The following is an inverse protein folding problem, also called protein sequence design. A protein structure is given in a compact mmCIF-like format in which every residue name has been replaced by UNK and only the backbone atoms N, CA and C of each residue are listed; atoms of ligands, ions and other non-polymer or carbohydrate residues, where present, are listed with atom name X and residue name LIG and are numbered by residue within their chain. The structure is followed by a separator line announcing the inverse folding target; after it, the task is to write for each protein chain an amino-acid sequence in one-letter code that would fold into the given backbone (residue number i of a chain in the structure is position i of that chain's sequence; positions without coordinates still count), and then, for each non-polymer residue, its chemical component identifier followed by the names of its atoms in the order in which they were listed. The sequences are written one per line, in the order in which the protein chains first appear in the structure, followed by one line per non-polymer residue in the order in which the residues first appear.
data_IF_707418799277
#
_entry.id   IF_707418799277
#
_cell.length_a   1.000
_cell.length_b   1.000
_cell.length_c   1.000
_cell.angle_alpha   90.00
_cell.angle_beta   90.00
_cell.angle_gamma   90.00
#
_symmetry.space_group_name_H-M   'P 1'
#
loop_
_entity.id
_entity.type
_entity.pdbx_description
1 polymer ?
#
# COMPACT_ATOMS: atom_id res chain seq x y z
N UNK A 1 11.67 0.04 12.74
CA UNK A 1 12.16 0.62 11.51
C UNK A 1 12.80 0.07 10.37
N UNK A 2 11.85 -0.12 9.68
CA UNK A 2 12.31 -0.88 8.51
C UNK A 2 12.83 -0.03 7.18
N UNK A 3 14.00 -0.61 6.82
CA UNK A 3 14.73 0.39 6.06
C UNK A 3 13.89 0.31 4.72
N UNK A 4 13.57 -0.92 3.97
CA UNK A 4 12.71 -1.08 2.73
C UNK A 4 11.88 -0.29 2.48
N UNK A 5 10.43 -0.17 3.73
CA UNK A 5 8.80 0.20 3.79
C UNK A 5 9.74 1.60 4.04
N UNK A 6 10.43 2.38 4.67
CA UNK A 6 10.84 3.79 4.57
C UNK A 6 11.37 4.01 3.08
N UNK A 7 11.80 3.16 2.37
CA UNK A 7 12.35 3.98 0.99
C UNK A 7 11.26 3.62 0.16
N UNK A 8 10.69 2.67 0.28
CA UNK A 8 9.31 2.64 -0.73
C UNK A 8 8.23 4.02 -0.70
N UNK A 9 8.36 4.37 0.89
CA UNK A 9 7.41 5.20 1.01
C UNK A 9 8.14 6.41 1.07
N UNK A 10 8.93 6.81 1.62
CA UNK A 10 9.31 8.26 1.56
C UNK A 10 10.63 8.34 0.18
N UNK A 11 11.34 7.44 -0.13
CA UNK A 11 12.51 7.99 -1.13
C UNK A 11 11.65 7.92 -2.47
N UNK A 12 10.72 7.62 -2.80
CA UNK A 12 10.06 6.98 -4.41
C UNK A 12 8.87 7.72 -4.75
N UNK A 13 8.69 8.33 -6.49
CA UNK A 13 7.89 9.45 -6.54
C UNK A 13 6.27 8.59 -6.07
N UNK A 14 6.41 7.10 -6.12
CA UNK A 14 4.94 6.51 -5.88
C UNK A 14 4.89 6.09 -4.18
N UNK A 15 5.68 6.42 -3.58
CA UNK A 15 5.28 6.60 -2.20
C UNK A 15 3.88 6.76 -1.48
N UNK A 16 3.82 7.84 -2.03
CA UNK A 16 2.36 8.47 -1.43
C UNK A 16 1.18 7.39 -1.67
N UNK A 17 0.96 7.08 -2.85
CA UNK A 17 -0.23 6.19 -3.50
C UNK A 17 -0.29 4.47 -2.81
N UNK A 18 1.02 3.86 -2.82
CA UNK A 18 1.83 3.06 -1.98
C UNK A 18 1.25 3.03 -0.45
N UNK A 19 1.27 4.59 -0.06
CA UNK A 19 1.06 4.27 1.51
C UNK A 19 -0.56 4.31 1.24
N UNK A 20 -1.15 5.61 0.31
CA UNK A 20 -2.40 4.93 0.60
C UNK A 20 -3.15 3.67 0.30
N UNK A 21 -2.48 2.64 -0.57
CA UNK A 21 -3.01 1.66 -0.60
C UNK A 21 -2.87 0.51 0.48
N UNK A 22 -2.01 0.77 1.30
CA UNK A 22 -1.53 0.32 2.58
C UNK A 22 -2.19 1.08 4.21
N UNK A 23 -2.75 1.98 3.94
CA UNK A 23 -3.84 2.71 4.56
C UNK A 23 -5.45 1.64 4.43
N UNK A 24 -5.56 1.66 3.21
CA UNK A 24 -6.69 1.07 2.54
C UNK A 24 -6.89 -0.36 2.84
N UNK A 25 -5.87 -1.31 2.86
CA UNK A 25 -5.57 -2.47 3.04
C UNK A 25 -5.96 -2.86 4.33
N UNK A 26 -5.30 -2.03 5.34
CA UNK A 26 -5.39 -2.36 7.35
C UNK A 26 -7.05 -2.41 7.60
N UNK A 27 -7.48 -1.58 6.80
CA UNK A 27 -9.37 -1.81 7.13
C UNK A 27 -9.75 -3.17 6.53
N UNK A 28 -9.47 -3.40 5.86
CA UNK A 28 -10.20 -4.66 5.08
C UNK A 28 -9.19 -5.65 3.71
N UNK A 29 -9.12 -6.18 3.20
CA UNK A 29 -8.52 -7.17 2.00
C UNK A 29 -9.94 -6.08 0.96
N UNK A 30 -8.80 -5.71 -0.46
CA UNK A 30 -9.31 -5.35 -1.25
C UNK A 30 -8.81 -5.67 -2.57
N UNK A 31 -9.51 -5.91 -3.51
CA UNK A 31 -9.72 -6.42 -5.23
C UNK A 31 -8.42 -4.97 -5.85
N UNK A 32 -7.83 -4.76 -7.13
CA UNK A 32 -7.26 -3.79 -7.36
C UNK A 32 -7.97 -3.13 -7.97
N UNK A 33 -9.48 -3.31 -8.46
CA UNK A 33 -10.64 -2.60 -8.89
C UNK A 33 -10.87 -1.45 -7.77
N UNK A 34 -11.10 -2.80 -6.69
CA UNK A 34 -11.68 -1.44 -5.51
C UNK A 34 -10.68 -0.41 -5.28
N UNK A 35 -9.67 -0.95 -4.69
CA UNK A 35 -8.73 0.47 -4.80
C UNK A 35 -8.61 1.31 -5.63
N UNK A 36 -8.34 1.25 -7.17
CA UNK A 36 -8.15 1.61 -8.26
C UNK A 36 -9.34 3.24 -7.77
N UNK A 37 -10.82 2.58 -7.86
CA UNK A 37 -11.61 3.36 -7.64
C UNK A 37 -11.73 4.13 -6.12
N UNK A 38 -11.37 3.39 -5.10
CA UNK A 38 -11.63 4.20 -3.89
C UNK A 38 -10.23 5.22 -3.66
N UNK A 39 -9.27 4.93 -4.61
CA UNK A 39 -8.04 5.95 -4.12
C UNK A 39 -8.27 7.12 -5.36
N UNK A 40 -9.28 6.75 -6.34
CA UNK A 40 -9.60 7.58 -7.60
C UNK A 40 -7.66 7.57 -8.47
N UNK A 41 -7.22 6.19 -8.62
CA UNK A 41 -6.40 6.22 -9.15
C UNK A 41 -6.74 5.30 -10.74
N UNK A 42 -5.95 5.36 -11.88
CA UNK A 42 -5.49 4.46 -12.53
C UNK A 42 -5.10 2.82 -12.36
N UNK A 43 -5.75 1.84 -12.68
CA UNK A 43 -5.70 0.61 -12.47
C UNK A 43 -4.80 0.05 -12.52
N UNK A 44 -3.90 0.13 -13.66
CA UNK A 44 -2.15 -0.16 -13.97
C UNK A 44 -1.82 0.74 -13.20
N UNK A 45 -1.75 1.83 -12.55
CA UNK A 45 -0.77 2.35 -11.40
C UNK A 45 -1.51 1.29 -10.16
N UNK A 46 -2.24 1.15 -9.88
CA UNK A 46 -2.87 0.39 -8.66
C UNK A 46 -2.13 -1.00 -8.68
N UNK A 47 -2.35 -1.92 -10.00
CA UNK A 47 -1.68 -2.93 -10.31
C UNK A 47 0.08 -2.98 -10.11
N UNK A 48 0.65 -1.76 -10.96
CA UNK A 48 2.16 -1.42 -10.50
C UNK A 48 2.54 -1.37 -8.50
N UNK A 49 1.83 -0.71 -8.09
CA UNK A 49 1.97 -0.41 -6.78
C UNK A 49 1.78 -1.77 -6.06
N UNK A 50 0.77 -2.23 -6.24
CA UNK A 50 0.48 -3.36 -5.43
C UNK A 50 1.98 -4.66 -5.87
N UNK A 51 1.96 -4.97 -7.32
CA UNK A 51 3.20 -5.51 -7.34
C UNK A 51 4.30 -5.54 -6.67
N UNK A 52 4.91 -4.16 -6.60
CA UNK A 52 5.98 -3.85 -5.77
C UNK A 52 5.68 -4.17 -4.61
N UNK A 53 4.29 -3.86 -3.75
CA UNK A 53 4.29 -4.07 -2.53
C UNK A 53 4.34 -5.45 -2.43
N UNK A 54 3.61 -6.13 -3.15
CA UNK A 54 3.87 -7.68 -3.11
C UNK A 54 5.25 -8.41 -3.22
N UNK A 55 5.74 -7.89 -4.01
CA UNK A 55 7.46 -8.14 -4.23
C UNK A 55 8.54 -8.00 -2.86
N UNK A 56 7.96 -7.00 -2.35
CA UNK A 56 8.79 -6.44 -0.88
C UNK A 56 7.60 -6.89 0.27
N UNK A 57 7.19 -8.15 0.61
CA UNK A 57 6.56 -8.45 1.57
C UNK A 57 5.65 -7.22 2.44
N UNK A 58 5.29 -6.60 1.80
CA UNK A 58 4.17 -5.53 2.12
C UNK A 58 2.73 -5.92 2.36
N UNK A 59 2.69 -6.51 1.45
CA UNK A 59 0.98 -6.85 0.67
C UNK A 59 1.23 -8.61 0.37
N UNK A 60 0.41 -9.19 0.52
CA UNK A 60 -0.19 -10.86 0.49
C UNK A 60 -1.80 -10.73 -0.44
N UNK A 61 -1.61 -12.00 -1.48
CA UNK A 61 -2.90 -11.88 -2.54
C UNK A 61 -3.81 -13.45 -1.28
N UNK A 62 -4.84 -13.39 -1.92
CA UNK A 62 -5.39 -14.44 -0.86
C UNK A 62 -6.64 -14.49 -2.21
N UNK A 63 -7.14 -15.66 -2.16
CA UNK A 63 -8.02 -16.67 -3.20
C UNK A 63 -7.44 -17.12 -4.53
N UNK A 64 -8.07 -17.25 -5.59
CA UNK A 64 -7.65 -17.57 -7.13
C UNK A 64 -7.01 -16.38 -7.82
N UNK A 65 -6.16 -16.90 -8.09
CA UNK A 65 -5.19 -15.87 -9.05
C UNK A 65 -6.32 -15.31 -10.51
N UNK A 66 -6.25 -14.18 -10.43
CA UNK A 66 -6.50 -13.46 -12.10
C UNK A 66 -7.85 -12.65 -10.99
N UNK A 67 -9.16 -12.96 -11.87
CA UNK A 67 -10.33 -12.25 -11.81
C UNK A 67 -10.74 -12.21 -10.34
N UNK A 68 -10.69 -11.14 -9.49
CA UNK A 68 -10.96 -11.48 -7.93
C UNK A 68 -9.74 -11.84 -6.97
N UNK A 69 -8.82 -11.73 -7.75
CA UNK A 69 -7.66 -11.90 -6.14
C UNK A 69 -7.69 -10.44 -5.52
N UNK A 70 -7.81 -10.67 -4.10
CA UNK A 70 -7.95 -10.27 -2.90
C UNK A 70 -6.37 -9.92 -2.50
N UNK A 71 -6.07 -8.28 -2.07
CA UNK A 71 -4.75 -7.95 -1.69
C UNK A 71 -5.28 -7.52 0.28
N UNK A 72 -4.16 -8.07 0.81
CA UNK A 72 -4.04 -7.91 2.39
C UNK A 72 -2.88 -7.45 2.34
N UNK A 73 -2.78 -6.50 3.79
CA UNK A 73 -1.63 -6.74 4.59
C UNK A 73 -0.67 -7.82 4.98
N UNK A 74 0.92 -8.22 4.66
CA UNK A 74 1.61 -9.26 5.09
C UNK A 74 1.26 -9.24 6.19
N UNK A 75 1.66 -10.74 7.09
CA UNK A 75 1.70 -10.69 8.58
C UNK A 75 2.72 -10.17 9.34
N UNK A 76 3.35 -9.90 8.28
CA UNK A 76 5.09 -9.09 8.54
C UNK A 76 4.31 -7.10 9.01
N UNK A 77 3.86 -7.42 8.17
CA UNK A 77 3.41 -5.74 7.71
C UNK A 77 1.92 -5.36 8.99
N UNK A 78 1.24 -6.48 9.56
CA UNK A 78 0.14 -6.42 10.29
C UNK A 78 1.33 -6.04 11.83
N UNK A 79 1.92 -7.11 11.83
CA UNK A 79 2.79 -7.13 13.32
C UNK A 79 3.39 -5.59 13.93
N UNK A 80 4.05 -5.29 12.35
CA UNK A 80 4.80 -4.12 12.84
C UNK A 80 4.07 -2.81 12.00
N UNK A 81 2.78 -3.04 12.00
CA UNK A 81 1.88 -1.87 11.11
C UNK A 81 2.58 -0.24 12.02
N UNK A 82 3.27 0.06 12.90
CA UNK A 82 2.94 1.12 13.82
C UNK A 82 4.57 2.32 13.01
N UNK A 83 5.27 0.98 12.48
CA UNK A 83 6.63 1.67 11.64
C UNK A 83 5.71 2.11 11.04
N UNK A 84 4.65 2.00 9.90
CA UNK A 84 4.06 2.67 8.91
C UNK A 84 3.34 3.97 9.25
N UNK A 85 3.19 3.65 10.31
CA UNK A 85 2.20 4.82 10.90
C UNK A 85 3.38 5.98 11.12
N UNK A 86 4.65 5.73 11.61
CA UNK A 86 5.19 6.61 12.34
C UNK A 86 5.94 7.15 10.84
N UNK A 87 6.31 6.34 9.61
CA UNK A 87 6.78 7.21 8.16
C UNK A 87 5.63 7.61 7.72
N UNK A 88 4.42 7.33 7.33
CA UNK A 88 3.15 8.15 7.21
C UNK A 88 2.97 9.53 7.84
N UNK A 89 2.89 9.38 9.33
CA UNK A 89 3.19 10.86 9.65
C UNK A 89 4.03 11.68 9.50
N UNK A 90 5.39 11.39 8.90
CA UNK A 90 6.43 12.15 8.58
C UNK A 90 5.96 12.91 7.19
N UNK A 91 5.24 11.95 6.51
CA UNK A 91 4.92 12.55 5.01
C UNK A 91 3.98 12.95 4.54
N UNK A 92 2.76 12.96 5.63
CA UNK A 92 1.42 13.59 5.32
C UNK A 92 1.37 14.94 5.55
N UNK A 93 2.00 15.42 6.33
CA UNK A 93 2.22 16.82 6.87
C UNK A 93 2.34 17.51 5.48
N UNK A 94 3.07 17.21 4.67
CA UNK A 94 3.19 17.39 3.07
C UNK A 94 1.92 17.63 2.22
N UNK A 95 0.95 17.10 2.40
CA UNK A 95 -0.38 16.92 1.75
C UNK A 95 -1.19 17.92 2.10
N UNK A 96 -1.24 18.58 2.93
CA UNK A 96 -2.25 19.64 3.31
C UNK A 96 -1.66 20.69 3.22
N UNK A 97 -1.30 21.11 2.30
CA UNK A 97 -1.31 22.88 1.64
C UNK A 97 -0.97 22.91 0.15
N UNK A 98 -2.66 22.54 -0.12
CA UNK A 98 -3.14 23.46 -1.38
C UNK A 98 -4.83 23.74 -1.30
#
# INVERSE_FOLDING_TARGET
MDRRLWYLIAATRGGINRARILRALRERPYNANDLATQLALDYKTVRHHLDVLHENDFVMTQGAEGYGTLYSLSPRLQVHFEDFLEIWSRIEPRLGQK
#
